data_IF_657257411917
#
_entry.id   IF_657257411917
#
_cell.length_a   1.000
_cell.length_b   1.000
_cell.length_c   1.000
_cell.angle_alpha   90.00
_cell.angle_beta   90.00
_cell.angle_gamma   90.00
#
_symmetry.space_group_name_H-M   'P 1'
#
loop_
_entity.id
_entity.type
_entity.pdbx_description
1 polymer ?
#
# COMPACT_ATOMS: atom_id res chain seq x y z
N UNK A 1 -26.76 -0.48 4.63
CA UNK A 1 -25.83 -0.21 5.28
C UNK A 1 -24.64 -1.29 5.22
N UNK A 2 -23.04 -1.47 5.07
CA UNK A 2 -21.99 -1.91 5.47
C UNK A 2 -22.61 -3.12 6.46
N UNK A 3 -22.64 -4.21 5.77
CA UNK A 3 -22.26 -5.54 6.94
C UNK A 3 -21.28 -5.36 7.69
N UNK A 4 -21.88 -5.66 9.04
CA UNK A 4 -20.46 -5.47 9.96
C UNK A 4 -20.47 -6.64 10.70
N UNK A 5 -19.24 -7.62 10.38
CA UNK A 5 -18.85 -8.74 11.12
C UNK A 5 -17.91 -7.92 12.42
N UNK A 6 -18.69 -8.30 13.19
CA UNK A 6 -17.38 -8.47 15.10
C UNK A 6 -17.27 -9.64 14.72
N UNK A 7 -16.36 -9.76 15.14
CA UNK A 7 -15.44 -11.09 15.04
C UNK A 7 -14.40 -10.83 16.60
N UNK A 8 -14.84 -10.80 17.42
CA UNK A 8 -13.99 -10.69 18.53
C UNK A 8 -13.14 -11.79 18.57
N UNK A 9 -13.31 -12.90 18.07
CA UNK A 9 -12.47 -14.24 17.74
C UNK A 9 -12.66 -14.85 16.86
N UNK A 10 -11.43 -16.14 16.46
CA UNK A 10 -11.71 -16.76 15.32
C UNK A 10 -12.66 -17.49 15.35
N UNK A 11 -13.21 -17.69 15.91
CA UNK A 11 -14.57 -18.99 15.32
C UNK A 11 -15.84 -17.95 15.33
N UNK A 12 -16.24 -16.82 15.77
CA UNK A 12 -17.04 -15.73 15.62
C UNK A 12 -16.88 -15.48 14.50
N UNK A 13 -15.38 -14.77 13.54
CA UNK A 13 -14.84 -14.41 12.49
C UNK A 13 -15.37 -15.80 11.62
N UNK A 14 -14.93 -16.91 11.87
CA UNK A 14 -15.22 -18.03 10.83
C UNK A 14 -16.89 -18.52 10.72
N UNK A 15 -17.58 -18.20 11.54
CA UNK A 15 -19.65 -18.29 11.83
C UNK A 15 -19.68 -16.78 10.95
N UNK A 16 -19.19 -16.38 10.83
CA UNK A 16 -20.04 -14.98 10.35
C UNK A 16 -19.38 -14.72 8.66
N UNK A 17 -18.05 -15.56 8.47
CA UNK A 17 -17.82 -15.42 6.78
C UNK A 17 -18.77 -16.65 6.02
N UNK A 18 -19.21 -17.72 6.97
CA UNK A 18 -19.72 -18.92 6.27
C UNK A 18 -21.16 -18.84 6.11
N UNK A 19 -22.28 -17.75 7.06
CA UNK A 19 -23.12 -17.80 7.31
C UNK A 19 -24.11 -16.76 7.33
N UNK A 20 -22.78 -15.61 7.57
CA UNK A 20 -23.83 -14.00 8.09
C UNK A 20 -23.38 -13.27 7.31
N UNK A 21 -22.44 -13.28 6.19
CA UNK A 21 -21.88 -12.31 5.27
C UNK A 21 -22.88 -12.10 4.10
N UNK A 22 -23.78 -11.12 4.25
CA UNK A 22 -24.64 -11.43 3.14
C UNK A 22 -23.77 -9.97 2.04
N UNK A 23 -22.93 -10.77 1.23
CA UNK A 23 -22.59 -9.91 0.22
C UNK A 23 -23.16 -9.03 -1.35
N UNK A 24 -24.38 -9.62 -1.23
CA UNK A 24 -25.44 -9.01 -2.55
C UNK A 24 -24.90 -9.43 -3.52
N UNK A 25 -23.50 -9.91 -3.99
CA UNK A 25 -23.32 -10.42 -5.14
C UNK A 25 -23.80 -11.64 -5.36
N UNK A 26 -22.39 -12.47 -6.40
CA UNK A 26 -22.93 -13.89 -7.09
C UNK A 26 -21.65 -14.80 -5.80
N UNK A 27 -21.55 -15.67 -5.97
CA UNK A 27 -20.83 -17.12 -5.77
C UNK A 27 -21.27 -16.66 -4.16
N UNK A 28 -19.76 -17.78 -3.70
CA UNK A 28 -19.84 -17.93 -1.93
C UNK A 28 -17.78 -18.15 -1.70
N UNK A 29 -18.29 -17.92 -0.26
CA UNK A 29 -17.21 -17.61 0.85
C UNK A 29 -17.25 -18.63 1.38
N UNK A 30 -16.19 -19.47 1.73
CA UNK A 30 -16.05 -20.54 2.62
C UNK A 30 -14.70 -20.24 3.79
N UNK A 31 -14.75 -20.18 5.07
CA UNK A 31 -13.95 -20.04 6.17
C UNK A 31 -13.74 -21.22 6.99
N UNK A 32 -12.48 -22.04 7.17
CA UNK A 32 -12.21 -22.79 7.91
C UNK A 32 -10.80 -22.17 8.97
N UNK A 33 -11.22 -22.60 10.42
CA UNK A 33 -10.09 -22.32 11.58
C UNK A 33 -9.29 -23.35 11.89
N UNK A 34 -8.37 -23.01 12.28
CA UNK A 34 -7.41 -23.66 12.85
C UNK A 34 -6.62 -22.93 13.74
N UNK A 35 -6.89 -23.09 15.34
CA UNK A 35 -6.36 -22.01 16.15
C UNK A 35 -6.86 -20.77 16.23
N UNK A 36 -5.86 -19.93 16.23
CA UNK A 36 -6.38 -18.13 15.87
C UNK A 36 -6.30 -18.15 14.69
N UNK A 37 -6.03 -18.74 13.50
CA UNK A 37 -6.24 -18.61 12.18
C UNK A 37 -7.06 -18.89 11.32
N UNK A 38 -7.75 -18.18 10.65
CA UNK A 38 -9.00 -18.27 9.76
C UNK A 38 -8.60 -18.32 8.56
N UNK A 39 -8.53 -19.49 7.53
CA UNK A 39 -8.23 -19.07 6.21
C UNK A 39 -9.55 -18.90 5.18
N UNK A 40 -9.67 -18.17 4.58
CA UNK A 40 -10.54 -18.08 3.55
C UNK A 40 -10.41 -18.43 2.44
N UNK A 41 -11.16 -19.47 1.34
CA UNK A 41 -11.82 -19.95 0.52
C UNK A 41 -12.59 -19.46 -0.67
N UNK A 42 -12.93 -19.54 -1.77
CA UNK A 42 -14.30 -19.29 -2.33
C UNK A 42 -13.87 -18.11 -3.63
N UNK A 43 -15.35 -17.81 -3.94
CA UNK A 43 -15.05 -16.69 -4.92
C UNK A 43 -16.20 -15.42 -4.71
N UNK A 44 -16.53 -14.71 -4.75
CA UNK A 44 -17.60 -13.84 -4.50
C UNK A 44 -17.72 -12.12 -5.62
N UNK A 45 -18.37 -12.27 -7.29
CA UNK A 45 -17.80 -10.93 -7.80
C UNK A 45 -19.48 -10.64 -7.47
N UNK A 46 -19.07 -8.59 -8.07
CA UNK A 46 -20.10 -7.89 -8.00
C UNK A 46 -20.86 -7.98 -6.84
N UNK A 47 -20.14 -8.01 -5.75
CA UNK A 47 -20.43 -7.79 -4.40
C UNK A 47 -20.57 -6.26 -4.16
N UNK A 48 -21.75 -6.12 -3.20
CA UNK A 48 -22.58 -5.05 -3.61
C UNK A 48 -22.48 -4.27 -1.18
N UNK A 49 -22.34 -5.20 -1.28
CA UNK A 49 -21.78 -4.67 0.69
C UNK A 49 -20.47 -5.07 1.27
N UNK A 50 -19.96 -4.27 1.91
CA UNK A 50 -18.08 -3.94 2.01
C UNK A 50 -18.34 -5.53 3.68
N UNK A 51 -17.37 -6.30 3.14
CA UNK A 51 -16.40 -6.74 4.43
C UNK A 51 -15.77 -6.11 5.26
N UNK A 52 -16.43 -6.04 6.51
CA UNK A 52 -15.76 -5.03 7.69
C UNK A 52 -15.51 -6.46 8.59
N UNK A 53 -13.84 -6.37 8.70
CA UNK A 53 -12.90 -7.68 9.53
C UNK A 53 -12.88 -6.58 11.35
N UNK A 54 -13.32 -6.87 11.67
CA UNK A 54 -12.53 -6.56 13.50
C UNK A 54 -12.06 -7.46 13.92
N UNK A 55 -11.22 -8.22 13.60
CA UNK A 55 -9.78 -8.81 13.91
C UNK A 55 -9.35 -8.60 15.44
N UNK A 56 -9.65 -9.21 16.43
CA UNK A 56 -8.66 -9.19 17.36
C UNK A 56 -7.44 -8.93 17.71
N UNK A 57 -7.04 -8.92 18.80
CA UNK A 57 -4.91 -8.87 18.84
C UNK A 57 -4.86 -10.97 18.99
N UNK A 58 -3.95 -11.08 18.02
CA UNK A 58 -3.08 -12.71 17.95
C UNK A 58 -4.04 -13.19 16.80
N UNK A 59 -5.52 -13.21 16.37
CA UNK A 59 -6.23 -13.51 15.58
C UNK A 59 -5.67 -13.29 13.71
N UNK A 60 -5.47 -13.78 13.48
CA UNK A 60 -4.74 -13.91 11.95
C UNK A 60 -5.87 -14.49 10.95
N UNK A 61 -6.49 -13.68 9.64
CA UNK A 61 -6.74 -14.53 8.43
C UNK A 61 -5.86 -14.23 7.46
N UNK A 62 -5.69 -15.46 6.73
CA UNK A 62 -4.99 -16.04 5.61
C UNK A 62 -6.14 -16.08 4.49
N UNK A 63 -6.48 -14.81 3.63
CA UNK A 63 -7.08 -15.19 2.66
C UNK A 63 -6.99 -15.15 1.54
N UNK A 64 -7.42 -16.25 0.73
CA UNK A 64 -6.90 -17.02 -0.42
C UNK A 64 -8.66 -17.05 -1.34
N UNK A 65 -9.48 -15.82 -1.10
CA UNK A 65 -10.45 -16.20 -2.15
C UNK A 65 -10.71 -15.37 -3.24
N UNK A 66 -11.67 -14.67 -4.04
CA UNK A 66 -11.78 -13.84 -4.72
C UNK A 66 -12.78 -13.08 -4.42
N UNK A 67 -12.89 -11.63 -3.98
CA UNK A 67 -13.51 -11.02 -3.57
C UNK A 67 -13.47 -9.55 -4.67
N UNK A 68 -14.72 -9.27 -5.58
CA UNK A 68 -14.93 -8.41 -6.38
C UNK A 68 -16.56 -7.26 -6.34
N UNK A 69 -16.04 -6.07 -6.37
CA UNK A 69 -17.45 -5.51 -6.28
C UNK A 69 -17.23 -3.87 -6.54
N UNK A 70 -18.67 -3.30 -6.96
CA UNK A 70 -18.36 -1.54 -6.50
C UNK A 70 -18.33 -1.09 -5.66
N UNK A 71 -17.61 -1.70 -4.41
CA UNK A 71 -17.90 -1.01 -3.06
C UNK A 71 -16.93 -0.30 -2.60
N UNK A 72 -16.96 1.00 -2.12
CA UNK A 72 -15.81 1.67 -1.09
C UNK A 72 -14.92 1.33 -0.29
N UNK A 73 -13.91 0.71 0.14
CA UNK A 73 -13.80 -0.19 1.36
C UNK A 73 -14.19 -1.58 1.14
N UNK A 74 -14.32 -2.01 0.28
CA UNK A 74 -14.84 -3.87 -0.35
C UNK A 74 -14.44 -4.53 0.71
N UNK A 75 -12.99 -4.47 1.44
CA UNK A 75 -12.80 -5.17 2.81
C UNK A 75 -12.50 -3.90 3.51
N UNK A 76 -12.67 -3.91 4.99
CA UNK A 76 -12.53 -3.14 5.43
C UNK A 76 -12.12 -3.52 6.82
N UNK A 77 -11.19 -3.13 7.43
CA UNK A 77 -10.14 -3.96 8.94
C UNK A 77 -10.76 -2.72 10.05
N UNK A 78 -11.80 -2.97 10.18
CA UNK A 78 -12.89 -2.02 11.17
C UNK A 78 -12.14 -1.34 12.73
N UNK A 79 -12.66 -0.29 12.94
CA UNK A 79 -12.24 0.35 14.05
C UNK A 79 -11.65 -0.35 15.09
N UNK A 80 -12.33 -1.94 15.41
CA UNK A 80 -11.73 -2.28 16.30
C UNK A 80 -10.35 -2.97 16.53
N UNK A 81 -9.89 -3.44 14.78
CA UNK A 81 -9.14 -4.54 14.75
C UNK A 81 -7.92 -4.61 14.77
N UNK A 82 -7.07 -5.54 15.53
CA UNK A 82 -6.05 -5.02 15.91
C UNK A 82 -5.07 -6.39 15.58
N UNK A 83 -5.62 -7.53 14.74
CA UNK A 83 -5.17 -8.47 14.51
C UNK A 83 -4.25 -8.53 13.18
N UNK A 84 -3.83 -9.72 12.04
CA UNK A 84 -3.81 -9.37 11.16
C UNK A 84 -4.77 -9.95 10.13
N UNK A 85 -4.56 -9.13 8.94
CA UNK A 85 -5.12 -9.74 7.46
C UNK A 85 -4.32 -9.75 6.51
N UNK A 86 -3.81 -11.34 6.12
CA UNK A 86 -3.16 -11.74 5.32
C UNK A 86 -3.47 -12.09 3.55
N UNK A 87 -3.03 -11.13 2.87
CA UNK A 87 -4.03 -11.72 1.56
C UNK A 87 -2.69 -12.41 0.64
N UNK A 88 -2.76 -13.52 0.77
CA UNK A 88 -1.82 -15.04 0.77
C UNK A 88 -2.35 -15.37 -0.64
N UNK A 89 -1.64 -16.39 -1.83
CA UNK A 89 -1.49 -16.51 -2.47
C UNK A 89 -2.74 -17.52 -3.03
N UNK A 90 -3.54 -17.21 -4.39
CA UNK A 90 -4.80 -17.18 -4.85
C UNK A 90 -5.58 -16.37 -4.33
N UNK A 91 -5.56 -15.56 -3.20
CA UNK A 91 -6.21 -14.29 -2.80
C UNK A 91 -6.88 -13.31 -3.92
N UNK A 92 -7.40 -12.61 -4.26
CA UNK A 92 -8.17 -11.14 -5.51
C UNK A 92 -8.72 -10.71 -4.65
N UNK A 93 -8.64 -9.53 -4.24
CA UNK A 93 -9.13 -8.25 -3.93
C UNK A 93 -9.72 -6.96 -4.54
N UNK A 94 -10.49 -6.74 -5.45
CA UNK A 94 -11.01 -5.83 -6.17
C UNK A 94 -12.27 -5.00 -6.26
N UNK A 95 -12.11 -3.47 -5.98
CA UNK A 95 -12.67 -2.77 -6.24
C UNK A 95 -13.14 -1.57 -7.43
N UNK A 96 -14.40 -1.37 -7.92
CA UNK A 96 -14.16 -0.47 -9.08
C UNK A 96 -14.60 1.19 -8.13
N UNK A 97 -14.62 1.29 -7.04
CA UNK A 97 -14.78 1.85 -6.56
C UNK A 97 -13.59 2.53 -5.48
N UNK A 98 -14.04 4.04 -5.00
CA UNK A 98 -12.27 4.70 -4.21
C UNK A 98 -11.59 4.44 -3.54
N UNK A 99 -11.55 2.77 -2.66
CA UNK A 99 -11.04 1.73 -1.92
C UNK A 99 -11.02 0.92 -2.09
N UNK A 100 -10.18 0.06 -2.41
CA UNK A 100 -10.54 -1.95 -2.35
C UNK A 100 -10.21 -2.14 -0.59
N UNK A 101 -9.17 -1.79 -0.05
CA UNK A 101 -8.90 -2.06 1.08
C UNK A 101 -8.24 -1.04 1.70
N UNK A 102 -9.61 -0.98 2.95
CA UNK A 102 -10.00 0.12 4.26
C UNK A 102 -9.60 -0.14 5.36
N UNK A 103 -8.27 0.96 6.20
CA UNK A 103 -7.81 0.80 7.36
C UNK A 103 -8.21 1.44 8.19
N UNK A 104 -9.03 2.26 8.68
CA UNK A 104 -9.42 3.18 9.66
C UNK A 104 -8.93 3.82 10.63
N UNK A 105 -9.38 5.52 11.04
CA UNK A 105 -7.75 5.90 11.51
C UNK A 105 -7.89 5.10 13.54
N UNK A 106 -8.48 4.01 13.87
CA UNK A 106 -8.12 4.05 15.36
C UNK A 106 -7.83 2.21 14.58
N UNK A 107 -7.84 1.68 13.78
CA UNK A 107 -7.24 -0.19 13.87
C UNK A 107 -5.74 -0.25 13.85
N UNK A 108 -5.82 -1.11 14.47
CA UNK A 108 -4.47 -1.31 14.39
C UNK A 108 -3.56 -2.82 13.47
N UNK A 109 -4.34 -2.77 12.92
CA UNK A 109 -4.53 -4.35 11.85
C UNK A 109 -3.30 -4.19 11.48
N UNK A 110 -2.53 -5.20 11.03
CA UNK A 110 -1.72 -5.25 9.85
C UNK A 110 -2.07 -6.12 8.56
N UNK A 111 -1.56 -5.70 7.73
CA UNK A 111 -2.12 -5.62 6.61
C UNK A 111 -0.55 -6.37 5.63
N UNK A 112 -0.70 -7.63 5.10
CA UNK A 112 0.05 -8.56 4.58
C UNK A 112 -0.03 -8.59 3.12
N UNK A 113 0.41 -8.45 2.28
CA UNK A 113 0.40 -9.11 0.88
C UNK A 113 1.11 -10.12 0.62
N UNK A 114 0.77 -11.56 0.87
CA UNK A 114 1.46 -12.62 0.67
C UNK A 114 1.40 -13.35 -0.90
N UNK A 115 1.64 -12.79 -1.76
CA UNK A 115 0.94 -13.83 -2.82
C UNK A 115 -0.53 -13.44 -3.93
N UNK A 116 -1.04 -12.92 -2.65
CA UNK A 116 -2.32 -12.42 -3.21
C UNK A 116 -2.44 -11.02 -4.21
N UNK A 117 -3.55 -10.78 -4.87
CA UNK A 117 -3.45 -9.54 -5.90
C UNK A 117 -4.61 -8.53 -5.24
N UNK A 118 -4.08 -6.99 -5.08
CA UNK A 118 -5.18 -6.14 -4.86
C UNK A 118 -5.10 -5.01 -5.57
N UNK A 119 -6.50 -5.42 -6.32
CA UNK A 119 -6.52 -4.47 -7.51
C UNK A 119 -7.65 -2.96 -7.31
N UNK A 120 -7.65 -1.81 -7.76
CA UNK A 120 -8.86 -0.75 -7.89
C UNK A 120 -8.51 -0.31 -9.40
N UNK A 121 -9.95 -0.59 -9.62
CA UNK A 121 -9.69 -0.14 -11.12
C UNK A 121 -10.76 1.52 -11.52
N UNK A 122 -11.03 2.18 -10.26
CA UNK A 122 -11.61 3.12 -10.20
C UNK A 122 -10.97 4.02 -10.57
N UNK A 123 -11.14 5.10 -11.22
CA UNK A 123 -10.25 6.79 -11.23
C UNK A 123 -9.87 7.05 -10.20
N UNK A 124 -8.78 7.38 -10.07
CA UNK A 124 -8.14 7.99 -8.86
C UNK A 124 -7.96 7.00 -7.47
N UNK A 125 -8.41 5.69 -7.99
CA UNK A 125 -8.51 4.68 -6.91
C UNK A 125 -7.38 4.37 -5.88
N UNK A 126 -7.77 3.60 -4.77
CA UNK A 126 -6.57 3.24 -4.09
C UNK A 126 -6.76 2.01 -3.65
N UNK A 127 -5.92 1.44 -4.04
CA UNK A 127 -5.47 -0.31 -3.70
C UNK A 127 -5.37 -0.44 -2.35
N UNK A 128 -5.03 0.37 -1.26
CA UNK A 128 -4.85 0.12 -0.03
C UNK A 128 -4.82 1.75 0.43
N UNK A 129 -5.44 1.81 1.08
CA UNK A 129 -5.93 3.00 2.29
C UNK A 129 -5.84 2.84 3.80
N UNK A 130 -5.03 3.60 3.86
CA UNK A 130 -4.62 3.29 5.60
C UNK A 130 -4.86 4.58 6.14
N UNK A 131 -6.03 5.33 7.19
CA UNK A 131 -5.74 6.20 8.23
C UNK A 131 -5.35 5.97 9.50
N UNK A 132 -5.42 4.55 9.61
CA UNK A 132 -5.00 3.68 11.11
C UNK A 132 -3.24 4.49 11.58
N UNK A 133 -3.47 4.95 12.36
CA UNK A 133 -2.17 5.22 13.61
C UNK A 133 -1.11 4.21 13.52
N UNK A 134 -0.02 4.11 12.82
CA UNK A 134 1.00 3.26 13.14
C UNK A 134 0.61 2.06 12.43
N UNK A 135 -0.02 2.16 11.32
CA UNK A 135 -0.36 1.09 10.15
C UNK A 135 1.01 0.33 9.75
N UNK A 136 0.63 -1.14 9.56
CA UNK A 136 1.82 -1.48 9.09
C UNK A 136 1.48 -2.52 7.97
N UNK A 137 1.63 -2.03 6.38
CA UNK A 137 1.64 -2.54 5.59
C UNK A 137 2.90 -3.44 4.90
N UNK A 138 2.43 -4.74 4.60
CA UNK A 138 4.22 -5.55 3.75
C UNK A 138 3.24 -6.09 2.70
N UNK A 139 4.40 -6.14 1.91
CA UNK A 139 4.00 -6.36 0.46
C UNK A 139 5.33 -7.45 0.50
N UNK A 140 5.06 -8.81 0.23
CA UNK A 140 5.84 -9.86 0.30
C UNK A 140 5.56 -10.44 -1.14
N UNK A 141 5.32 -11.13 -1.63
CA UNK A 141 5.34 -11.88 -2.94
C UNK A 141 3.54 -11.81 -4.29
N UNK A 142 2.82 -10.39 -3.31
CA UNK A 142 1.99 -10.05 -4.08
C UNK A 142 2.03 -9.30 -5.18
N UNK A 143 0.87 -8.67 -5.59
CA UNK A 143 0.73 -7.46 -6.73
C UNK A 143 -0.17 -6.63 -6.09
N UNK A 144 0.13 -5.10 -5.88
CA UNK A 144 -1.00 -4.39 -5.86
C UNK A 144 -0.91 -2.98 -7.06
N UNK A 145 -1.70 -2.86 -7.25
CA UNK A 145 -2.52 -2.01 -8.53
C UNK A 145 -3.19 -1.10 -8.72
N UNK A 146 -3.26 0.11 -8.85
CA UNK A 146 -4.35 0.56 -9.33
C UNK A 146 -4.17 2.09 -10.21
N UNK A 147 -5.29 2.93 -9.92
CA UNK A 147 -4.92 4.22 -11.22
C UNK A 147 -4.73 5.35 -10.15
N UNK A 148 -4.89 5.36 -8.94
CA UNK A 148 -4.70 6.69 -8.40
C UNK A 148 -3.37 6.21 -7.23
N UNK A 149 -3.26 5.30 -6.23
CA UNK A 149 -2.44 4.83 -5.51
C UNK A 149 -2.34 3.93 -4.96
N UNK A 150 -1.20 2.88 -5.05
CA UNK A 150 -1.23 1.84 -5.16
C UNK A 150 -1.62 1.12 -3.34
N UNK A 151 -0.43 2.31 -2.41
CA UNK A 151 -0.75 2.83 -1.31
C UNK A 151 -0.69 3.96 -1.00
N UNK A 152 -1.85 3.82 -0.06
CA UNK A 152 -1.87 5.42 0.75
C UNK A 152 -2.05 5.63 1.70
N UNK A 153 -1.15 6.24 2.24
CA UNK A 153 -1.08 6.15 3.81
C UNK A 153 -1.52 7.94 4.67
N UNK A 154 -2.06 8.01 5.46
CA UNK A 154 -2.54 9.05 6.47
C UNK A 154 -2.13 9.25 7.69
N UNK A 155 -2.21 7.80 8.35
CA UNK A 155 -2.10 7.58 9.70
C UNK A 155 -0.23 8.12 9.92
N UNK A 156 -0.14 9.10 11.00
CA UNK A 156 1.14 9.25 11.75
C UNK A 156 1.97 7.65 11.98
N UNK A 157 2.91 7.58 12.10
CA UNK A 157 3.63 6.55 12.13
C UNK A 157 3.87 5.47 11.32
N UNK A 158 3.28 5.22 10.27
CA UNK A 158 3.43 4.44 9.45
C UNK A 158 4.31 3.48 8.81
N UNK A 159 4.19 1.91 8.70
CA UNK A 159 5.14 1.64 8.13
C UNK A 159 5.14 0.79 6.79
N UNK A 160 5.25 0.64 5.80
CA UNK A 160 5.11 -0.03 4.25
C UNK A 160 6.22 -0.39 4.43
N UNK A 161 6.31 -1.74 4.18
CA UNK A 161 7.47 -2.66 3.03
C UNK A 161 7.94 -3.46 2.06
N UNK A 162 7.67 -3.40 1.24
CA UNK A 162 7.93 -4.22 0.19
C UNK A 162 9.23 -5.07 -0.22
N UNK A 163 8.93 -6.14 0.07
CA UNK A 163 9.60 -7.56 -0.27
C UNK A 163 10.15 -7.70 -1.29
N UNK A 164 9.17 -8.88 -2.04
CA UNK A 164 9.51 -9.14 -3.47
C UNK A 164 8.42 -8.65 -4.11
N UNK A 165 7.05 -7.93 -3.86
CA UNK A 165 6.02 -7.89 -4.16
C UNK A 165 6.57 -6.81 -5.32
N UNK A 166 5.12 -5.98 -6.13
CA UNK A 166 4.96 -5.46 -6.62
C UNK A 166 3.87 -4.47 -6.31
N UNK A 167 4.19 -2.72 -6.12
CA UNK A 167 3.17 -2.27 -6.21
C UNK A 167 3.27 -1.06 -7.23
N UNK A 168 2.01 -1.02 -7.50
CA UNK A 168 2.04 -0.41 -8.88
C UNK A 168 1.15 0.30 -8.51
N UNK A 169 1.15 1.91 -9.73
CA UNK A 169 0.02 2.67 -9.97
C UNK A 169 0.22 3.72 -11.18
N UNK A 170 -0.97 4.07 -11.48
CA UNK A 170 -0.61 5.00 -12.69
C UNK A 170 -0.36 6.16 -12.06
N UNK A 171 -0.89 7.01 -11.24
CA UNK A 171 -0.08 8.07 -10.20
C UNK A 171 1.27 8.33 -9.47
N UNK A 172 1.13 7.99 -8.41
CA UNK A 172 1.67 7.63 -7.34
C UNK A 172 1.73 6.16 -6.74
N UNK A 173 2.65 5.10 -6.43
CA UNK A 173 2.85 3.65 -6.34
C UNK A 173 2.32 3.54 -4.81
N UNK A 174 3.26 4.50 -4.29
CA UNK A 174 2.96 4.58 -3.02
C UNK A 174 2.79 6.14 -2.30
N UNK A 175 2.08 6.90 -1.69
CA UNK A 175 1.70 7.43 -0.98
C UNK A 175 2.03 7.97 0.53
N UNK A 176 2.62 8.91 0.80
CA UNK A 176 2.57 9.30 2.31
C UNK A 176 2.30 10.63 2.50
N UNK A 177 1.01 11.08 3.40
CA UNK A 177 0.85 11.91 4.06
C UNK A 177 1.18 11.80 5.60
N UNK A 178 1.04 11.09 6.08
CA UNK A 178 1.54 10.83 7.66
C UNK A 178 2.79 11.37 8.28
N UNK A 179 3.37 11.94 9.21
CA UNK A 179 4.06 12.36 9.35
C UNK A 179 4.92 11.14 10.16
N UNK A 180 6.33 11.19 10.39
CA UNK A 180 7.18 9.80 10.91
C UNK A 180 6.96 8.34 10.29
N UNK A 181 6.44 8.65 9.37
CA UNK A 181 6.24 7.36 8.37
C UNK A 181 7.15 6.94 8.00
N UNK A 182 7.55 5.71 7.55
CA UNK A 182 8.94 4.56 7.23
C UNK A 182 8.27 4.25 6.07
N UNK A 183 9.11 4.07 4.83
CA UNK A 183 8.70 3.17 3.63
C UNK A 183 10.24 2.67 3.36
N UNK A 184 10.14 1.23 3.03
CA UNK A 184 11.26 0.23 2.92
C UNK A 184 10.96 -0.70 1.96
N UNK A 185 11.93 -0.61 0.85
CA UNK A 185 12.17 -1.29 -0.50
C UNK A 185 13.26 -1.83 -0.32
N UNK A 186 13.06 -3.40 0.56
CA UNK A 186 14.16 -4.13 0.52
C UNK A 186 14.48 -5.25 -0.80
N UNK A 187 13.39 -5.10 -2.00
CA UNK A 187 13.19 -6.22 -2.99
C UNK A 187 11.92 -5.55 -3.39
N UNK A 188 11.73 -6.17 -4.50
CA UNK A 188 10.64 -6.28 -5.34
C UNK A 188 10.50 -4.80 -6.51
N UNK A 189 9.42 -4.52 -6.98
CA UNK A 189 8.80 -2.78 -7.53
C UNK A 189 8.23 -2.31 -6.66
N UNK A 190 8.46 -0.78 -7.22
CA UNK A 190 7.59 0.01 -6.29
C UNK A 190 7.55 0.87 -7.70
N UNK A 191 6.35 1.05 -8.69
CA UNK A 191 6.09 2.16 -9.55
C UNK A 191 5.36 3.02 -10.25
N UNK A 192 4.85 4.08 -10.75
CA UNK A 192 4.27 4.81 -11.35
C UNK A 192 4.41 4.57 -12.97
N UNK A 193 3.06 4.76 -13.66
CA UNK A 193 2.93 4.93 -15.14
C UNK A 193 2.49 5.65 -15.84
N UNK A 194 2.01 7.26 -14.63
CA UNK A 194 1.14 8.40 -15.29
C UNK A 194 2.65 9.07 -16.48
N UNK A 195 1.76 9.57 -17.63
CA UNK A 195 2.93 10.11 -18.55
C UNK A 195 3.23 11.79 -17.67
N UNK A 196 2.38 12.14 -17.32
CA UNK A 196 2.15 13.77 -16.44
C UNK A 196 2.92 14.09 -15.76
N UNK A 197 2.79 12.76 -14.57
CA UNK A 197 2.56 13.08 -13.45
C UNK A 197 2.21 11.86 -12.02
N UNK A 198 3.44 11.41 -11.58
CA UNK A 198 3.77 10.51 -10.87
C UNK A 198 5.03 9.95 -10.06
N UNK A 199 4.89 9.54 -8.84
CA UNK A 199 5.58 8.80 -8.43
C UNK A 199 5.82 7.64 -7.77
N UNK A 200 6.98 6.70 -8.26
CA UNK A 200 7.12 5.45 -7.34
C UNK A 200 7.07 5.35 -5.95
N UNK A 201 7.46 6.31 -5.01
CA UNK A 201 6.73 6.85 -3.72
C UNK A 201 6.88 8.30 -3.52
N UNK A 202 6.02 8.84 -3.26
CA UNK A 202 5.75 10.50 -3.30
C UNK A 202 5.17 10.53 -1.60
N UNK A 203 6.21 11.47 -1.09
CA UNK A 203 6.15 12.18 0.19
C UNK A 203 5.49 13.80 0.39
N UNK A 204 4.00 13.74 0.94
CA UNK A 204 2.75 14.85 0.51
C UNK A 204 3.54 15.92 1.44
N UNK A 205 3.37 17.33 1.23
CA UNK A 205 4.34 18.23 2.41
C UNK A 205 3.51 18.98 3.89
N UNK A 206 2.50 17.70 3.88
CA UNK A 206 1.80 17.46 5.26
C UNK A 206 2.16 16.02 6.22
N UNK A 207 3.62 15.36 5.50
CA UNK A 207 4.01 14.47 5.62
C UNK A 207 5.91 14.85 6.29
N UNK A 208 5.72 15.27 7.95
CA UNK A 208 7.00 15.31 8.21
C UNK A 208 7.72 14.29 8.78
N UNK A 209 9.36 14.20 8.34
CA UNK A 209 10.25 13.58 9.07
C UNK A 209 9.99 12.17 8.55
N UNK A 210 9.49 12.20 7.17
CA UNK A 210 9.18 10.49 6.25
C UNK A 210 10.77 10.08 6.11
N UNK A 211 11.15 8.65 6.74
CA UNK A 211 12.10 8.01 5.84
C UNK A 211 11.77 7.23 5.15
N UNK A 212 12.81 7.15 3.70
CA UNK A 212 12.44 6.25 2.78
C UNK A 212 13.72 5.71 2.91
N UNK A 213 13.66 4.52 2.71
CA UNK A 213 14.54 3.09 2.72
C UNK A 213 14.93 2.35 1.26
N UNK A 214 16.07 2.41 0.69
CA UNK A 214 15.83 1.55 -0.53
C UNK A 214 17.23 0.80 -0.36
N UNK A 215 17.32 -0.56 0.01
CA UNK A 215 17.99 -1.26 0.32
C UNK A 215 18.37 -2.63 -1.00
N UNK A 216 17.45 -2.70 -1.89
CA UNK A 216 17.47 -3.51 -2.81
C UNK A 216 15.94 -3.13 -3.62
N UNK A 217 15.61 -4.05 -4.72
CA UNK A 217 14.64 -3.83 -5.80
C UNK A 217 15.09 -2.78 -6.88
N UNK A 218 13.52 -2.35 -6.74
CA UNK A 218 13.74 -1.21 -7.65
C UNK A 218 12.20 -0.18 -7.50
N UNK A 219 12.72 1.01 -7.23
CA UNK A 219 11.86 1.87 -7.91
C UNK A 219 11.32 2.79 -8.71
N UNK A 220 10.63 3.15 -9.57
CA UNK A 220 10.42 3.86 -10.77
C UNK A 220 9.53 4.93 -11.16
N UNK A 221 9.61 5.75 -12.08
CA UNK A 221 8.58 6.70 -12.57
C UNK A 221 8.89 6.34 -14.55
N UNK A 222 8.00 6.00 -14.60
CA UNK A 222 8.19 5.73 -16.78
C UNK A 222 7.47 6.77 -17.14
N UNK A 223 6.80 8.01 -16.83
CA UNK A 223 6.50 8.92 -17.44
C UNK A 223 7.67 10.05 -17.78
N UNK A 224 7.27 10.93 -18.40
CA UNK A 224 8.69 11.49 -19.55
C UNK A 224 8.41 13.32 -18.86
N UNK A 225 7.18 13.81 -17.87
CA UNK A 225 7.40 14.93 -17.28
C UNK A 225 7.69 14.94 -16.08
N UNK A 226 6.53 15.13 -15.08
CA UNK A 226 6.83 15.35 -13.67
C UNK A 226 6.66 14.11 -12.86
N UNK A 227 7.81 13.48 -13.53
CA UNK A 227 7.82 11.90 -12.90
C UNK A 227 8.93 11.65 -12.33
N UNK A 228 8.57 10.94 -10.64
CA UNK A 228 9.73 11.17 -10.01
C UNK A 228 10.07 9.54 -9.81
N UNK A 229 11.43 8.92 -9.43
CA UNK A 229 11.24 7.32 -8.79
C UNK A 229 10.85 7.76 -7.17
N UNK A 230 11.61 9.20 -6.26
CA UNK A 230 11.18 9.33 -5.16
C UNK A 230 10.44 10.91 -5.19
N UNK A 231 9.81 11.56 -4.87
CA UNK A 231 9.46 12.88 -4.60
C UNK A 231 9.18 13.34 -3.52
N UNK A 232 9.39 14.14 -3.07
CA UNK A 232 9.57 14.74 -1.26
C UNK A 232 8.97 16.65 -1.24
N UNK A 233 7.59 16.69 -0.93
CA UNK A 233 7.24 17.89 -0.62
C UNK A 233 7.06 18.15 1.32
N UNK A 234 6.93 17.08 1.69
CA UNK A 234 7.33 17.00 3.19
C UNK A 234 8.75 17.62 3.87
N UNK A 235 8.46 17.85 5.04
CA UNK A 235 10.09 18.30 5.49
C UNK A 235 10.53 17.89 6.31
N UNK A 236 12.07 17.45 6.98
CA UNK A 236 12.63 16.61 7.11
C UNK A 236 12.79 15.51 6.71
N UNK A 237 12.74 15.21 5.45
CA UNK A 237 12.16 13.98 5.00
C UNK A 237 13.85 13.08 4.88
N UNK A 238 14.03 11.58 4.87
CA UNK A 238 15.32 11.17 5.26
C UNK A 238 15.45 10.12 4.00
N UNK A 239 16.12 10.07 3.01
CA UNK A 239 16.24 9.03 2.34
C UNK A 239 17.55 8.42 2.60
N UNK A 240 17.43 7.29 2.68
CA UNK A 240 19.40 6.37 2.59
C UNK A 240 18.68 4.51 1.57
N UNK A 241 19.36 4.92 0.41
CA UNK A 241 19.41 4.39 -0.69
C UNK A 241 21.44 3.89 -0.73
N UNK A 242 20.80 2.89 -0.31
CA UNK A 242 22.06 1.48 -0.27
C UNK A 242 22.15 0.68 -1.11
N UNK A 243 20.93 0.13 -2.00
CA UNK A 243 21.15 -1.11 -3.31
C UNK A 243 19.51 -0.78 -4.11
N UNK A 244 20.00 -1.55 -4.82
CA UNK A 244 18.63 -1.57 -5.93
C UNK A 244 18.85 -0.19 -7.08
N UNK A 245 18.02 -0.44 -7.58
CA UNK A 245 17.55 0.44 -9.11
C UNK A 245 16.52 1.73 -8.54
N UNK A 246 17.06 2.78 -8.50
CA UNK A 246 15.88 4.15 -8.56
C UNK A 246 15.79 4.93 -9.46
N UNK A 247 15.08 4.94 -10.60
CA UNK A 247 15.15 5.65 -11.78
C UNK A 247 13.96 6.46 -12.36
N UNK A 248 13.83 7.26 -12.85
CA UNK A 248 13.36 8.22 -13.45
C UNK A 248 13.37 8.48 -15.35
N UNK A 249 12.40 9.34 -15.83
CA UNK A 249 12.44 9.38 -16.97
C UNK A 249 12.10 11.04 -17.13
N UNK A 250 11.84 11.38 -15.53
CA UNK A 250 11.49 12.93 -15.68
C UNK A 250 12.05 13.91 -16.23
N UNK A 251 11.67 15.04 -16.43
CA UNK A 251 11.84 16.54 -16.75
C UNK A 251 12.42 17.31 -15.00
N UNK A 252 12.32 16.49 -14.12
CA UNK A 252 12.98 17.21 -12.79
C UNK A 252 13.87 16.12 -12.08
N UNK A 253 14.33 16.21 -10.99
CA UNK A 253 14.81 14.97 -9.89
C UNK A 253 14.25 13.57 -10.44
N UNK A 254 14.93 12.68 -10.43
CA UNK A 254 14.67 11.15 -10.40
C UNK A 254 14.29 10.98 -8.45
N UNK A 255 15.34 12.02 -7.67
CA UNK A 255 15.26 12.09 -6.50
C UNK A 255 14.94 13.28 -6.53
N UNK A 256 13.43 13.91 -6.10
CA UNK A 256 13.45 15.37 -5.96
C UNK A 256 12.54 15.61 -4.92
N UNK A 257 13.55 16.51 -4.19
CA UNK A 257 12.94 16.72 -2.53
C UNK A 257 12.70 18.20 -2.43
N UNK A 258 11.53 18.64 -2.54
CA UNK A 258 11.01 19.76 -2.65
C UNK A 258 10.77 20.64 -1.09
N UNK A 259 10.76 19.85 -0.44
CA UNK A 259 10.44 20.19 1.45
C UNK A 259 11.71 19.86 2.02
N UNK A 260 11.60 21.27 2.75
CA UNK A 260 12.95 21.78 3.34
C UNK A 260 13.41 20.93 4.40
N UNK A 261 14.97 21.30 4.54
CA UNK A 261 16.01 20.35 5.47
C UNK A 261 15.53 18.90 5.48
N UNK A 262 15.85 18.04 3.83
CA UNK A 262 15.70 17.12 3.54
C UNK A 262 17.11 16.75 3.39
N UNK A 263 17.23 15.09 3.47
CA UNK A 263 18.83 14.53 3.83
C UNK A 263 18.86 13.47 2.67
N UNK A 264 19.70 13.05 1.87
CA UNK A 264 19.72 12.16 0.94
C UNK A 264 21.11 11.52 1.03
N UNK A 265 20.85 10.20 1.31
CA UNK A 265 22.04 9.65 1.44
C UNK A 265 22.41 7.89 0.02
N UNK A 266 22.77 8.59 -0.44
CA UNK A 266 23.17 7.16 -1.87
C UNK A 266 24.63 6.59 -1.42
N UNK A 267 24.73 5.73 -0.92
CA UNK A 267 25.61 4.55 -0.35
C UNK A 267 25.34 3.12 -1.26
N UNK A 268 26.78 2.39 -1.08
CA UNK A 268 26.80 0.80 -1.54
C UNK A 268 26.16 0.64 -3.06
N UNK A 269 25.43 -0.42 -3.06
CA UNK A 269 25.23 -0.32 -4.39
C UNK A 269 24.27 0.41 -5.26
N UNK A 270 23.64 1.06 -4.61
CA UNK A 270 22.74 2.06 -5.02
C UNK A 270 22.84 2.37 -6.39
N UNK A 271 21.83 2.44 -7.32
CA UNK A 271 22.09 2.86 -8.86
C UNK A 271 20.70 3.70 -8.89
N UNK A 272 21.10 5.13 -8.84
CA UNK A 272 20.12 6.08 -8.97
C UNK A 272 20.28 7.09 -10.37
N UNK A 273 19.29 6.87 -11.31
CA UNK A 273 19.57 7.35 -12.60
C UNK A 273 18.50 8.20 -13.08
N UNK A 274 18.42 8.86 -13.95
CA UNK A 274 17.44 9.88 -15.16
C UNK A 274 17.94 9.41 -16.12
N UNK A 275 17.15 8.87 -16.63
CA UNK A 275 16.87 8.46 -18.57
C UNK A 275 16.48 9.63 -19.40
N UNK A 276 15.73 10.85 -18.47
CA UNK A 276 14.96 12.05 -19.15
C UNK A 276 16.30 13.33 -18.99
N UNK A 277 15.45 14.46 -19.26
CA UNK A 277 16.59 16.05 -19.87
C UNK A 277 16.57 16.29 -18.26
N UNK A 278 16.10 15.33 -16.90
CA UNK A 278 16.33 16.12 -15.70
C UNK A 278 17.52 15.07 -14.94
N UNK A 279 17.66 16.09 -13.62
CA UNK A 279 18.70 15.82 -13.01
C UNK A 279 18.77 14.30 -12.17
N UNK A 280 19.51 13.60 -11.43
CA UNK A 280 19.81 12.05 -11.19
C UNK A 280 18.84 12.65 -9.43
N UNK A 281 19.47 13.41 -8.64
CA UNK A 281 19.21 13.99 -7.60
C UNK A 281 18.81 15.87 -7.55
N UNK A 282 17.63 16.30 -7.25
CA UNK A 282 17.56 17.84 -6.93
C UNK A 282 16.64 18.03 -6.25
N UNK A 283 16.46 19.12 -5.60
CA UNK A 283 15.67 19.59 -4.46
C UNK A 283 16.59 21.29 -4.22
N UNK A 284 15.57 21.98 -2.72
CA UNK A 284 15.74 22.87 -2.10
C UNK A 284 16.19 22.56 -0.88
N UNK A 285 17.10 23.40 -0.08
CA UNK A 285 17.52 23.00 1.09
C UNK A 285 17.60 21.97 1.53
N UNK A 286 18.59 20.94 0.81
CA UNK A 286 18.93 19.27 0.86
C UNK A 286 20.02 19.41 1.37
N UNK A 287 20.48 18.54 1.96
CA UNK A 287 21.76 17.37 2.41
C UNK A 287 22.03 16.33 1.30
N UNK A 288 22.98 16.29 0.64
CA UNK A 288 23.45 15.07 -0.40
C UNK A 288 24.63 14.32 0.08
N UNK A 289 24.62 13.26 0.06
CA UNK A 289 25.61 12.29 0.57
C UNK A 289 25.89 11.53 -0.54
N UNK A 290 26.85 11.09 -1.31
CA UNK A 290 26.94 10.32 -2.23
C UNK A 290 28.53 9.52 -2.28
#
# INVERSE_FOLDING_TARGET
SPQTVEATDADNLTFQINHSYDHGGSGTLSAVQAGNTVTVTGKVINAKNQLVLNLDSGVKVVWKAELSGSVSGLMNLGDSSNGTFELAQGGYISSSEAVTIYNPYVSGCSIIINGGVVENTATDGYAIRADALNANITVNNGSISSSGSGIYVMGATTSVTVNNGAVTAKRDAITVRGANSVVNVNGGTVSSADNLVGSGIYIASAADNVKVNVTGGNVYATGVESNHAICSDGSYSRLELSGGTIKSNGSYGTVYMRGSNSTVIVSGTAKVENTGPGDVISGNSMDVSV
#
